data_IF_444490612035
#
_entry.id   IF_444490612035
#
_cell.length_a   1.000
_cell.length_b   1.000
_cell.length_c   1.000
_cell.angle_alpha   90.00
_cell.angle_beta   90.00
_cell.angle_gamma   90.00
#
_symmetry.space_group_name_H-M   'P 1'
#
loop_
_entity.id
_entity.type
_entity.pdbx_description
1 polymer ?
#
# COMPACT_ATOMS: atom_id res chain seq x y z
N UNK A 1 49.20 51.18 -35.17
CA UNK A 1 49.43 50.29 -33.86
C UNK A 1 48.54 50.01 -32.93
N UNK A 2 48.07 48.87 -33.31
CA UNK A 2 46.64 49.25 -32.27
C UNK A 2 46.83 47.88 -31.57
N UNK A 3 46.92 47.57 -30.00
CA UNK A 3 46.45 46.80 -29.05
C UNK A 3 45.32 46.03 -29.18
N UNK A 4 44.90 44.60 -28.99
CA UNK A 4 43.62 44.10 -28.89
C UNK A 4 43.98 42.88 -28.02
N UNK A 5 44.06 42.82 -26.61
CA UNK A 5 43.84 42.08 -25.32
C UNK A 5 41.95 41.85 -25.14
N UNK A 6 41.56 40.70 -25.02
CA UNK A 6 40.31 40.23 -24.73
C UNK A 6 40.45 38.92 -24.84
N UNK A 7 40.40 37.74 -24.10
CA UNK A 7 39.85 37.29 -22.71
C UNK A 7 39.09 36.18 -23.21
N UNK A 8 39.32 35.07 -23.01
CA UNK A 8 38.08 33.72 -23.10
C UNK A 8 38.77 33.18 -21.86
N UNK A 9 37.56 33.05 -21.17
CA UNK A 9 38.03 31.79 -19.98
C UNK A 9 36.05 31.46 -20.15
N UNK A 10 35.78 30.40 -20.25
CA UNK A 10 35.07 29.44 -19.92
C UNK A 10 33.85 29.27 -18.48
N UNK A 11 32.99 29.96 -18.18
CA UNK A 11 32.36 29.48 -16.54
C UNK A 11 31.50 28.80 -17.03
N UNK A 12 31.05 27.96 -16.99
CA UNK A 12 29.57 26.70 -17.40
C UNK A 12 29.73 26.23 -15.98
N UNK A 13 29.50 26.97 -15.17
CA UNK A 13 29.03 26.20 -13.37
C UNK A 13 27.97 25.93 -13.60
N UNK A 14 28.04 24.43 -13.70
CA UNK A 14 26.59 23.05 -13.50
C UNK A 14 26.83 23.15 -12.36
N UNK A 15 25.37 24.07 -11.58
CA UNK A 15 24.97 23.91 -10.15
C UNK A 15 24.30 22.43 -9.87
N UNK A 16 25.07 21.40 -9.32
CA UNK A 16 24.32 20.23 -9.27
C UNK A 16 24.17 20.22 -7.64
N UNK A 17 22.87 21.26 -7.33
CA UNK A 17 22.09 21.03 -5.99
C UNK A 17 22.21 19.76 -5.36
N UNK A 18 22.75 19.16 -4.80
CA UNK A 18 22.43 17.82 -3.97
C UNK A 18 21.35 18.05 -3.05
N UNK A 19 20.43 17.22 -3.35
CA UNK A 19 18.66 17.24 -2.76
C UNK A 19 19.08 16.44 -1.03
N UNK A 20 20.30 16.05 -1.32
CA UNK A 20 21.13 15.06 -0.09
C UNK A 20 20.91 15.62 1.32
N UNK A 21 21.35 17.43 1.19
CA UNK A 21 22.23 18.16 2.47
C UNK A 21 20.84 18.70 3.28
N UNK A 22 19.38 18.10 3.06
CA UNK A 22 18.62 19.53 4.10
C UNK A 22 17.88 18.32 4.93
N UNK A 23 17.91 16.76 4.68
CA UNK A 23 17.42 15.84 6.11
C UNK A 23 18.47 15.74 6.88
N UNK A 24 19.42 16.45 7.41
CA UNK A 24 20.72 15.97 8.13
C UNK A 24 21.04 17.46 9.04
N UNK A 25 20.21 18.47 8.97
CA UNK A 25 20.03 19.51 9.76
C UNK A 25 18.26 19.32 10.91
N UNK A 26 18.06 18.51 11.09
CA UNK A 26 16.57 18.31 11.98
C UNK A 26 17.05 17.39 13.25
N UNK A 27 18.29 17.06 13.76
CA UNK A 27 18.70 16.66 14.64
C UNK A 27 18.69 18.76 15.53
N UNK A 28 17.61 18.29 16.79
CA UNK A 28 17.53 19.29 17.53
C UNK A 28 16.77 20.57 17.18
N UNK A 29 15.24 20.59 16.99
CA UNK A 29 13.85 21.02 16.95
C UNK A 29 13.83 21.12 18.84
N UNK A 30 14.03 21.87 19.50
CA UNK A 30 13.39 21.69 20.51
C UNK A 30 11.98 22.13 20.15
N UNK A 31 11.37 21.41 20.70
CA UNK A 31 9.54 21.34 20.41
C UNK A 31 9.20 22.45 21.68
N UNK A 32 8.56 22.99 20.11
CA UNK A 32 8.09 24.40 21.10
C UNK A 32 6.66 24.17 21.92
N UNK A 33 5.93 24.45 23.19
CA UNK A 33 4.85 24.04 23.97
C UNK A 33 3.70 24.41 23.35
N UNK A 34 3.65 24.61 21.88
CA UNK A 34 2.20 25.16 21.50
C UNK A 34 1.72 24.01 20.84
N UNK A 35 0.95 23.25 21.51
CA UNK A 35 0.16 22.01 21.83
C UNK A 35 -1.01 21.54 23.25
N UNK A 36 -1.53 22.91 23.65
CA UNK A 36 -2.74 22.87 24.04
C UNK A 36 -3.92 22.52 22.64
N UNK A 37 -3.82 21.31 22.03
CA UNK A 37 -4.39 20.99 21.22
C UNK A 37 -6.33 20.70 22.25
N UNK A 38 -7.14 21.46 21.84
CA UNK A 38 -8.29 21.42 21.54
C UNK A 38 -8.55 20.17 21.22
N UNK A 39 -9.07 19.24 22.21
CA UNK A 39 -9.44 17.73 21.32
C UNK A 39 -11.32 18.55 20.74
N UNK A 40 -10.93 18.34 19.13
CA UNK A 40 -12.48 18.63 18.32
C UNK A 40 -12.49 17.67 18.36
N UNK A 41 -14.07 17.49 19.05
CA UNK A 41 -14.79 16.15 19.21
C UNK A 41 -15.08 15.78 17.71
N UNK A 42 -14.86 14.85 17.12
CA UNK A 42 -15.65 14.01 16.34
C UNK A 42 -17.03 14.95 15.48
N UNK A 43 -17.36 15.32 16.30
CA UNK A 43 -19.08 16.07 15.90
C UNK A 43 -18.83 17.58 15.66
N UNK A 44 -17.67 18.02 16.14
CA UNK A 44 -17.53 19.59 15.26
C UNK A 44 -16.98 19.23 13.97
N UNK A 45 -15.80 18.56 13.99
CA UNK A 45 -15.29 17.88 12.74
C UNK A 45 -15.91 17.61 11.62
N UNK A 46 -17.66 16.95 11.97
CA UNK A 46 -17.98 16.62 10.92
C UNK A 46 -19.33 17.63 10.74
N UNK A 47 -19.54 18.98 11.45
CA UNK A 47 -20.43 19.81 11.60
C UNK A 47 -19.63 20.60 10.84
N UNK A 48 -18.00 21.36 10.95
CA UNK A 48 -17.50 21.76 9.47
C UNK A 48 -17.47 21.31 8.46
N UNK A 49 -17.07 19.95 7.93
CA UNK A 49 -17.38 18.92 7.02
C UNK A 49 -18.30 19.74 6.10
N UNK A 50 -19.61 19.33 7.01
CA UNK A 50 -21.24 19.73 6.26
C UNK A 50 -21.37 21.52 6.38
N UNK A 51 -20.93 22.39 6.77
CA UNK A 51 -20.67 23.44 6.62
C UNK A 51 -20.18 24.20 5.11
N UNK A 52 -19.50 23.67 4.97
CA UNK A 52 -18.58 23.85 3.15
C UNK A 52 -19.66 23.91 2.55
N UNK A 53 -19.99 25.15 1.29
CA UNK A 53 -20.45 25.40 0.57
C UNK A 53 -19.78 24.54 -0.45
N UNK A 54 -21.64 23.37 -1.11
CA UNK A 54 -21.61 22.87 -2.27
C UNK A 54 -21.51 21.48 -1.08
N UNK A 55 -21.10 21.00 -0.28
CA UNK A 55 -20.83 20.05 0.52
C UNK A 55 -22.49 18.88 0.62
N UNK A 56 -23.25 20.16 1.06
CA UNK A 56 -24.57 19.88 1.31
C UNK A 56 -25.55 19.03 0.51
N UNK A 57 -25.31 19.96 -1.00
CA UNK A 57 -25.74 19.52 -2.24
C UNK A 57 -25.23 17.99 -2.49
N UNK A 58 -23.59 17.82 -2.64
CA UNK A 58 -22.98 16.56 -2.98
C UNK A 58 -24.01 15.55 -1.83
N UNK A 59 -24.39 15.87 -0.69
CA UNK A 59 -24.52 14.88 -0.03
C UNK A 59 -25.83 14.44 0.08
N UNK A 60 -26.87 15.16 -0.32
CA UNK A 60 -27.95 15.02 -0.72
C UNK A 60 -28.07 14.52 -2.18
N UNK A 61 -27.24 14.45 -3.17
CA UNK A 61 -27.64 13.69 -4.21
C UNK A 61 -26.93 12.28 -4.16
N UNK A 62 -26.14 11.81 -3.25
CA UNK A 62 -25.48 10.60 -2.68
C UNK A 62 -26.43 10.08 -1.86
N UNK A 63 -27.31 10.82 -1.26
CA UNK A 63 -28.27 10.01 -0.72
C UNK A 63 -29.59 9.84 -1.60
N UNK A 64 -29.94 10.83 -2.19
CA UNK A 64 -30.64 10.17 -3.56
C UNK A 64 -30.57 9.00 -4.20
N UNK A 65 -29.17 9.20 -4.47
CA UNK A 65 -29.00 8.07 -5.66
C UNK A 65 -29.06 6.65 -4.86
N UNK A 66 -28.45 6.77 -3.28
CA UNK A 66 -28.47 5.55 -2.43
C UNK A 66 -30.12 5.12 -2.28
N UNK A 67 -30.69 6.18 -2.11
CA UNK A 67 -32.18 5.67 -2.09
C UNK A 67 -32.94 4.85 -3.34
N UNK A 68 -32.87 5.62 -4.57
CA UNK A 68 -32.49 5.12 -5.74
C UNK A 68 -32.18 3.58 -5.61
N UNK A 69 -31.49 3.18 -5.49
CA UNK A 69 -30.45 1.97 -5.61
C UNK A 69 -31.26 1.09 -4.75
N UNK A 70 -32.07 1.33 -3.24
CA UNK A 70 -32.54 0.57 -1.93
C UNK A 70 -34.04 0.50 -2.99
N UNK A 71 -34.75 1.40 -3.88
CA UNK A 71 -36.33 1.08 -4.35
C UNK A 71 -35.95 0.00 -5.52
N UNK A 72 -34.46 0.23 -6.09
CA UNK A 72 -34.76 -0.55 -7.49
C UNK A 72 -33.99 -2.19 -6.57
N UNK A 73 -33.48 -2.33 -5.68
CA UNK A 73 -33.38 -3.81 -5.42
C UNK A 73 -34.36 -4.08 -4.34
N UNK A 74 -35.34 -3.72 -3.69
CA UNK A 74 -36.97 -3.83 -3.25
C UNK A 74 -37.82 -4.64 -4.54
N UNK A 75 -37.77 -3.69 -5.79
CA UNK A 75 -39.03 -3.62 -6.84
C UNK A 75 -37.59 -5.48 -7.77
N UNK A 76 -36.96 -5.47 -7.78
CA UNK A 76 -36.09 -6.87 -8.51
C UNK A 76 -36.28 -8.05 -7.19
N UNK A 77 -36.11 -7.82 -6.06
CA UNK A 77 -36.37 -8.68 -4.67
C UNK A 77 -38.69 -9.24 -4.98
N UNK A 78 -39.07 -8.09 -5.28
CA UNK A 78 -40.18 -8.88 -5.77
C UNK A 78 -41.02 -9.26 -6.39
N UNK A 79 -39.98 -8.86 -7.79
CA UNK A 79 -40.03 -9.80 -8.71
C UNK A 79 -40.08 -11.08 -8.53
N UNK A 80 -38.59 -11.06 -8.24
CA UNK A 80 -38.10 -12.44 -7.59
C UNK A 80 -38.95 -13.15 -7.01
N UNK A 81 -39.52 -12.07 -5.83
CA UNK A 81 -40.92 -13.52 -5.36
C UNK A 81 -41.42 -13.48 -6.13
N UNK A 82 -42.20 -13.20 -6.94
CA UNK A 82 -43.74 -13.41 -7.52
C UNK A 82 -43.12 -14.27 -8.90
N UNK A 83 -41.82 -14.20 -9.75
CA UNK A 83 -41.59 -15.33 -10.28
C UNK A 83 -40.59 -16.09 -9.96
N UNK A 84 -40.54 -17.20 -8.97
CA UNK A 84 -39.73 -18.22 -8.22
C UNK A 84 -38.98 -18.94 -9.96
N UNK A 85 -37.84 -18.51 -10.24
CA UNK A 85 -36.72 -19.15 -10.65
C UNK A 85 -36.98 -20.62 -10.63
N UNK A 86 -37.50 -21.57 -12.16
CA UNK A 86 -37.64 -22.63 -11.74
C UNK A 86 -36.40 -23.72 -11.40
N UNK A 87 -36.68 -24.05 -10.18
CA UNK A 87 -35.76 -24.86 -9.22
C UNK A 87 -34.96 -25.91 -10.77
N UNK A 88 -33.93 -25.88 -11.06
CA UNK A 88 -33.10 -26.49 -11.96
C UNK A 88 -33.02 -27.44 -10.42
N UNK A 89 -33.55 -28.36 -10.30
CA UNK A 89 -33.45 -29.57 -9.60
C UNK A 89 -32.40 -30.46 -10.23
N UNK A 90 -31.11 -30.98 -9.73
CA UNK A 90 -30.00 -31.66 -9.93
C UNK A 90 -30.33 -32.56 -9.09
N UNK A 91 -30.91 -33.72 -9.48
CA UNK A 91 -31.06 -35.20 -8.36
C UNK A 91 -29.36 -35.37 -8.24
N UNK A 92 -29.80 -35.67 -6.85
CA UNK A 92 -28.62 -35.65 -5.82
C UNK A 92 -29.07 -37.28 -5.86
N UNK A 93 -28.64 -37.98 -6.62
CA UNK A 93 -28.83 -39.65 -6.89
C UNK A 93 -27.42 -40.29 -6.25
N UNK A 94 -27.86 -40.79 -4.83
CA UNK A 94 -26.91 -41.89 -4.42
C UNK A 94 -26.46 -42.82 -5.18
N UNK A 95 -25.09 -43.40 -5.24
CA UNK A 95 -24.66 -44.70 -5.49
C UNK A 95 -23.55 -45.04 -5.28
N UNK A 96 -23.64 -46.20 -4.83
CA UNK A 96 -22.20 -46.58 -4.04
C UNK A 96 -21.43 -47.79 -4.90
N UNK A 97 -20.19 -48.03 -5.24
CA UNK A 97 -20.07 -49.00 -5.88
C UNK A 97 -19.96 -49.31 -7.07
N UNK A 98 -18.82 -48.97 -8.45
CA UNK A 98 -18.38 -50.46 -9.01
C UNK A 98 -16.87 -49.44 -9.70
N UNK A 99 -15.81 -50.07 -9.64
CA UNK A 99 -14.80 -50.56 -10.06
C UNK A 99 -15.06 -50.40 -11.70
N UNK A 100 -13.70 -49.37 -12.13
CA UNK A 100 -12.70 -49.70 -13.44
C UNK A 100 -13.57 -49.66 -14.86
N UNK A 101 -12.87 -48.52 -15.48
CA UNK A 101 -12.24 -48.57 -16.59
C UNK A 101 -12.31 -47.44 -17.51
N UNK A 102 -10.72 -47.59 -17.62
CA UNK A 102 -10.31 -45.84 -18.96
C UNK A 102 -11.14 -45.71 -19.52
N UNK A 103 -11.53 -44.63 -19.60
CA UNK A 103 -11.00 -43.57 -20.96
C UNK A 103 -11.79 -42.44 -21.01
N UNK A 104 -10.67 -41.27 -21.50
CA UNK A 104 -11.36 -39.90 -22.33
C UNK A 104 -10.88 -38.99 -21.43
N UNK A 105 -9.80 -37.76 -21.81
CA UNK A 105 -10.68 -36.53 -21.94
C UNK A 105 -10.32 -35.61 -20.67
N UNK A 106 -8.80 -35.50 -20.23
CA UNK A 106 -8.50 -34.02 -19.56
C UNK A 106 -9.18 -33.12 -20.56
N UNK A 107 -10.25 -32.43 -19.99
CA UNK A 107 -10.57 -30.85 -20.35
C UNK A 107 -9.98 -30.26 -18.75
N UNK A 108 -8.61 -29.67 -18.95
CA UNK A 108 -8.04 -28.65 -18.00
C UNK A 108 -8.54 -27.00 -18.18
N UNK A 109 -9.78 -27.07 -17.76
CA UNK A 109 -9.23 -25.74 -17.34
C UNK A 109 -8.80 -25.50 -16.49
N UNK A 110 -7.38 -25.31 -16.68
CA UNK A 110 -6.64 -24.72 -15.54
C UNK A 110 -7.12 -23.16 -15.35
N UNK A 111 -8.16 -22.92 -14.92
CA UNK A 111 -8.22 -21.18 -14.39
C UNK A 111 -6.92 -20.65 -13.73
N UNK A 112 -5.47 -20.68 -14.47
CA UNK A 112 -4.02 -20.32 -14.31
C UNK A 112 -4.74 -18.53 -14.13
N UNK A 113 -5.04 -18.07 -12.78
CA UNK A 113 -4.88 -16.83 -12.74
C UNK A 113 -3.86 -15.62 -13.26
N UNK A 114 -4.09 -15.10 -14.47
CA UNK A 114 -3.24 -14.17 -15.38
C UNK A 114 -2.67 -13.10 -14.54
N UNK A 115 -1.49 -13.51 -13.37
CA UNK A 115 -1.14 -12.46 -12.17
C UNK A 115 0.33 -11.69 -13.06
N UNK A 116 0.80 -12.71 -13.89
CA UNK A 116 1.76 -12.87 -14.86
C UNK A 116 1.68 -11.31 -15.82
N UNK A 117 0.55 -11.13 -16.36
CA UNK A 117 0.62 -9.97 -17.68
C UNK A 117 0.24 -9.05 -17.16
N UNK A 118 -0.13 -7.95 -15.83
CA UNK A 118 0.11 -7.02 -16.07
C UNK A 118 1.27 -6.34 -16.17
N UNK A 119 2.62 -7.01 -15.40
CA UNK A 119 3.73 -6.11 -15.22
C UNK A 119 4.09 -6.03 -16.79
N UNK A 120 3.94 -7.33 -17.53
CA UNK A 120 4.47 -7.16 -19.00
C UNK A 120 4.01 -5.92 -20.09
N UNK A 121 2.44 -6.35 -19.90
CA UNK A 121 1.78 -5.09 -20.61
C UNK A 121 2.09 -3.71 -20.00
N UNK A 122 3.00 -3.17 -18.81
CA UNK A 122 3.52 -1.74 -18.53
C UNK A 122 4.90 -1.71 -18.96
N UNK A 123 5.60 -3.01 -19.21
CA UNK A 123 6.88 -3.12 -19.38
C UNK A 123 7.08 -2.77 -21.24
N UNK A 124 6.01 -3.17 -21.82
CA UNK A 124 5.72 -3.02 -23.20
C UNK A 124 5.93 -1.26 -24.02
N UNK A 125 5.80 -0.92 -23.00
CA UNK A 125 6.05 0.61 -23.45
C UNK A 125 7.63 1.07 -23.39
N UNK A 126 8.33 1.33 -23.72
CA UNK A 126 9.43 1.19 -23.53
C UNK A 126 9.59 3.14 -23.17
N UNK A 127 9.66 2.92 -22.15
CA UNK A 127 9.84 4.42 -21.45
C UNK A 127 11.25 4.25 -20.75
N UNK A 128 12.37 5.50 -20.58
CA UNK A 128 13.57 5.63 -20.11
C UNK A 128 13.41 5.18 -18.55
N UNK A 129 14.11 4.04 -18.23
CA UNK A 129 14.45 3.68 -16.84
C UNK A 129 14.66 4.88 -15.86
N UNK A 130 14.87 5.76 -16.36
CA UNK A 130 15.39 7.42 -15.65
C UNK A 130 14.48 8.23 -15.57
N UNK A 131 12.95 8.00 -16.35
CA UNK A 131 11.84 8.69 -16.25
C UNK A 131 10.85 8.45 -15.08
N UNK A 132 10.88 9.47 -14.01
CA UNK A 132 9.91 9.47 -12.87
C UNK A 132 8.82 9.12 -13.42
N UNK A 133 8.31 9.54 -14.57
CA UNK A 133 6.64 9.01 -14.55
C UNK A 133 6.67 7.18 -14.92
N UNK A 134 7.62 6.97 -15.53
CA UNK A 134 7.49 5.23 -15.31
C UNK A 134 8.09 4.75 -14.15
N UNK A 135 9.10 5.04 -13.54
CA UNK A 135 8.74 5.02 -11.99
C UNK A 135 7.81 4.75 -11.15
N UNK A 136 6.95 6.32 -10.90
CA UNK A 136 5.92 5.93 -9.95
C UNK A 136 4.77 5.09 -10.71
N UNK A 137 4.95 5.01 -12.23
CA UNK A 137 3.98 3.82 -12.21
C UNK A 137 4.27 2.12 -11.96
N UNK A 138 5.30 2.06 -12.34
CA UNK A 138 6.02 1.14 -11.74
C UNK A 138 5.72 0.73 -10.06
N UNK A 139 6.49 1.94 -9.40
CA UNK A 139 5.69 1.70 -7.66
C UNK A 139 4.49 1.35 -7.94
N UNK A 140 3.60 2.08 -8.91
CA UNK A 140 2.21 1.62 -8.34
C UNK A 140 1.78 0.60 -8.48
N UNK A 141 2.23 -0.38 -9.31
CA UNK A 141 2.03 -1.71 -9.59
C UNK A 141 2.84 -2.20 -8.43
N UNK A 142 3.96 -2.15 -8.06
CA UNK A 142 4.93 -2.61 -7.00
C UNK A 142 3.91 -2.63 -5.16
N UNK A 143 3.36 -1.35 -5.51
CA UNK A 143 2.78 -1.53 -4.35
C UNK A 143 1.45 -2.12 -4.37
N UNK A 144 0.60 -2.43 -5.06
CA UNK A 144 -0.75 -3.04 -5.15
C UNK A 144 -0.84 -4.66 -5.21
N UNK A 145 0.58 -5.03 -5.67
CA UNK A 145 1.11 -6.36 -5.43
C UNK A 145 1.49 -7.11 -4.19
N UNK A 146 2.38 -5.52 -3.37
CA UNK A 146 2.86 -5.79 -2.34
C UNK A 146 1.52 -5.78 -0.78
N UNK A 147 1.30 -4.78 -1.30
CA UNK A 147 -0.04 -4.51 0.01
C UNK A 147 -0.84 -5.53 0.50
N UNK A 148 -1.22 -5.68 1.81
CA UNK A 148 -1.93 -6.46 2.42
C UNK A 148 -3.03 -6.55 2.33
N UNK A 149 -3.75 -5.33 1.39
CA UNK A 149 -5.34 -4.91 1.49
C UNK A 149 -5.97 -5.17 2.32
N UNK A 150 -5.69 -4.99 3.44
CA UNK A 150 -6.53 -4.64 4.73
C UNK A 150 -7.39 -3.74 4.68
N UNK A 151 -7.57 -2.55 3.87
CA UNK A 151 -8.78 -1.82 3.68
C UNK A 151 -7.99 -0.91 4.45
N UNK A 152 -9.05 0.24 5.08
CA UNK A 152 -8.64 1.38 5.84
C UNK A 152 -7.48 1.34 7.00
N UNK A 153 -7.40 2.23 7.28
CA UNK A 153 -5.77 2.26 8.54
C UNK A 153 -6.80 1.67 9.70
N UNK A 154 -8.04 2.49 10.45
CA UNK A 154 -8.67 1.84 11.29
C UNK A 154 -9.37 0.58 11.47
N UNK A 155 -9.08 -0.04 10.33
CA UNK A 155 -9.93 -1.59 10.19
C UNK A 155 -8.10 -2.85 10.91
N UNK A 156 -6.64 -1.95 10.53
CA UNK A 156 -5.87 -3.17 10.97
C UNK A 156 -5.59 -3.63 12.07
N UNK A 157 -6.09 -3.17 13.03
CA UNK A 157 -6.04 -3.58 14.39
C UNK A 157 -6.68 -4.79 14.34
N UNK A 158 -7.99 -4.65 14.15
CA UNK A 158 -9.07 -5.91 13.60
C UNK A 158 -8.80 -7.11 13.14
N UNK A 159 -8.02 -6.67 11.53
CA UNK A 159 -7.85 -7.34 10.93
C UNK A 159 -5.94 -8.65 11.31
N UNK A 160 -5.57 -7.62 11.64
CA UNK A 160 -4.64 -8.50 12.39
C UNK A 160 -4.81 -9.37 13.52
N UNK A 161 -5.87 -8.53 14.25
CA UNK A 161 -5.98 -9.76 15.31
C UNK A 161 -6.65 -10.82 14.81
N UNK A 162 -7.79 -10.74 14.06
CA UNK A 162 -7.84 -12.18 13.16
C UNK A 162 -7.17 -13.10 12.32
N UNK A 163 -6.27 -12.00 11.67
CA UNK A 163 -5.35 -13.45 11.34
C UNK A 163 -4.39 -13.95 12.33
N UNK A 164 -3.78 -13.26 13.36
CA UNK A 164 -3.06 -13.93 14.65
C UNK A 164 -3.71 -14.75 15.00
N UNK A 165 -5.48 -14.88 15.41
CA UNK A 165 -6.36 -15.76 16.06
C UNK A 165 -6.04 -17.16 14.78
N UNK A 166 -6.42 -16.78 13.73
CA UNK A 166 -6.39 -18.35 12.67
C UNK A 166 -5.12 -18.18 12.87
N UNK A 167 -3.39 -18.16 12.47
CA UNK A 167 -2.73 -18.71 12.97
C UNK A 167 -2.45 -19.46 14.21
N UNK A 168 -2.43 -18.84 14.96
CA UNK A 168 -2.69 -19.26 16.45
C UNK A 168 -3.35 -20.60 16.58
N UNK A 169 -4.21 -20.77 16.06
CA UNK A 169 -5.65 -22.24 15.63
C UNK A 169 -4.74 -23.21 15.12
N UNK A 170 -4.15 -23.28 13.92
CA UNK A 170 -3.14 -23.60 13.29
C UNK A 170 -1.94 -23.72 14.02
N UNK A 171 -1.31 -23.69 14.59
CA UNK A 171 0.02 -23.33 15.68
C UNK A 171 1.00 -22.97 14.64
N UNK A 172 0.43 -22.01 13.69
CA UNK A 172 1.90 -21.58 12.94
C UNK A 172 2.15 -19.82 12.89
N UNK A 173 1.65 -19.23 14.71
CA UNK A 173 2.19 -18.33 14.60
C UNK A 173 3.37 -18.07 14.53
N UNK A 174 4.67 -18.75 14.66
CA UNK A 174 6.25 -18.06 14.61
C UNK A 174 6.19 -17.85 12.62
N UNK A 175 5.34 -18.38 11.79
CA UNK A 175 5.18 -18.98 10.13
C UNK A 175 4.92 -17.17 10.08
N UNK A 176 3.86 -17.27 10.73
CA UNK A 176 3.05 -15.42 10.27
C UNK A 176 3.88 -14.81 10.64
N UNK A 177 4.36 -14.69 11.64
CA UNK A 177 5.55 -13.13 11.95
C UNK A 177 6.64 -13.47 11.23
N UNK A 178 7.04 -14.25 11.06
CA UNK A 178 8.47 -14.63 9.63
C UNK A 178 7.82 -13.57 8.36
N UNK A 179 6.27 -14.20 8.03
CA UNK A 179 5.50 -13.66 7.06
C UNK A 179 5.62 -12.11 7.12
N UNK A 180 5.13 -11.67 8.12
CA UNK A 180 5.29 -9.98 8.62
C UNK A 180 6.77 -9.07 8.70
N UNK A 181 7.44 -9.84 9.10
CA UNK A 181 8.93 -9.45 8.94
C UNK A 181 9.07 -9.38 7.54
N UNK A 182 8.90 -10.70 6.68
CA UNK A 182 9.20 -10.43 4.94
C UNK A 182 8.83 -9.18 4.21
N UNK A 183 7.39 -9.03 4.46
CA UNK A 183 6.37 -8.05 4.17
C UNK A 183 7.17 -6.64 4.65
N UNK A 184 7.93 -6.48 6.16
CA UNK A 184 7.91 -5.48 6.55
C UNK A 184 9.36 -4.52 5.88
N UNK A 185 10.34 -5.80 5.85
CA UNK A 185 10.95 -5.48 4.94
C UNK A 185 10.97 -5.05 3.20
N UNK A 186 10.08 -5.69 2.47
CA UNK A 186 10.05 -5.29 1.44
C UNK A 186 9.13 -4.32 1.27
N UNK A 187 8.16 -3.42 2.15
CA UNK A 187 8.01 -2.33 2.01
C UNK A 187 9.46 -1.21 2.91
N UNK A 188 9.87 -1.35 2.76
CA UNK A 188 11.03 -0.57 3.15
C UNK A 188 12.31 -0.59 2.12
N UNK A 189 12.17 -1.41 1.16
CA UNK A 189 12.69 -1.44 0.25
C UNK A 189 12.21 -0.73 -0.65
N UNK A 190 10.81 -0.56 -1.13
CA UNK A 190 9.87 0.37 -1.79
C UNK A 190 9.60 1.82 -1.37
N UNK A 191 9.99 1.83 0.19
CA UNK A 191 10.74 3.26 0.58
C UNK A 191 11.73 3.94 -0.24
N UNK A 192 12.45 3.03 0.06
CA UNK A 192 13.62 3.59 -0.37
C UNK A 192 13.43 4.05 -2.11
N UNK A 193 12.87 2.71 -2.89
CA UNK A 193 12.56 3.44 -4.23
C UNK A 193 12.02 4.59 -4.70
N UNK A 194 11.19 4.72 -3.78
CA UNK A 194 10.23 5.84 -3.47
C UNK A 194 10.97 6.95 -3.87
N UNK A 195 12.12 6.96 -2.29
CA UNK A 195 12.88 8.24 -1.86
C UNK A 195 13.98 8.93 -3.09
N UNK A 196 14.33 7.34 -3.86
CA UNK A 196 14.88 7.47 -5.07
C UNK A 196 14.43 8.10 -6.20
N UNK A 197 12.99 8.15 -6.21
CA UNK A 197 12.28 9.35 -7.33
C UNK A 197 13.16 10.64 -7.64
N UNK A 198 13.73 11.41 -6.51
CA UNK A 198 13.44 12.62 -5.99
C UNK A 198 15.16 13.08 -6.88
N UNK A 199 15.86 11.71 -7.36
CA UNK A 199 17.14 11.92 -8.24
C UNK A 199 17.03 11.86 -9.64
N UNK A 200 15.74 11.20 -10.04
CA UNK A 200 15.35 10.76 -11.13
C UNK A 200 15.43 12.28 -12.72
N UNK A 201 15.32 11.97 -13.58
CA UNK A 201 14.99 13.20 -14.81
C UNK A 201 13.89 13.18 -14.81
N UNK A 202 13.65 14.04 -15.02
CA UNK A 202 12.06 13.88 -15.56
C UNK A 202 12.04 14.66 -17.19
N UNK A 203 11.45 13.49 -18.28
CA UNK A 203 10.77 14.20 -19.49
C UNK A 203 10.44 15.18 -19.52
N UNK A 204 9.51 15.87 -18.91
CA UNK A 204 8.80 16.67 -19.20
C UNK A 204 9.09 18.44 -18.44
N UNK A 205 8.71 19.21 -19.46
CA UNK A 205 9.39 20.53 -18.92
C UNK A 205 8.41 21.34 -18.34
N UNK A 206 7.00 20.59 -18.09
CA UNK A 206 5.92 21.12 -17.90
C UNK A 206 5.41 21.08 -16.13
N UNK A 207 5.49 22.26 -15.48
CA UNK A 207 5.79 22.35 -14.11
C UNK A 207 4.75 21.88 -13.29
N UNK A 208 3.41 21.85 -13.94
CA UNK A 208 2.13 21.11 -13.49
C UNK A 208 2.26 19.35 -13.08
N UNK A 209 2.57 18.85 -14.46
CA UNK A 209 3.18 17.44 -14.50
C UNK A 209 4.19 17.12 -13.41
N UNK A 210 4.97 17.62 -13.43
CA UNK A 210 5.86 17.70 -12.02
C UNK A 210 5.80 17.78 -11.22
N UNK A 211 4.56 18.66 -10.85
CA UNK A 211 4.15 18.46 -9.03
C UNK A 211 2.97 17.97 -8.97
N UNK A 212 2.48 17.07 -9.77
CA UNK A 212 1.39 16.10 -10.29
C UNK A 212 2.35 14.65 -9.52
N UNK A 213 3.04 14.67 -10.26
CA UNK A 213 4.27 13.44 -9.97
C UNK A 213 4.67 13.66 -8.80
N UNK A 214 4.74 14.38 -8.24
CA UNK A 214 5.56 14.65 -7.09
C UNK A 214 4.40 14.17 -5.65
N UNK A 215 3.20 14.85 -6.00
CA UNK A 215 2.43 14.73 -5.31
C UNK A 215 1.81 12.75 -5.01
N UNK A 216 1.57 12.51 -6.66
CA UNK A 216 1.67 10.93 -6.64
C UNK A 216 2.36 9.85 -5.47
N UNK A 217 3.83 10.92 -5.57
CA UNK A 217 4.91 9.83 -5.18
C UNK A 217 4.30 9.89 -3.58
N UNK A 218 4.63 10.92 -3.28
CA UNK A 218 4.54 11.60 -1.61
C UNK A 218 3.27 10.79 -1.30
N UNK A 219 1.81 10.50 -1.54
CA UNK A 219 0.60 9.79 -1.23
C UNK A 219 1.27 8.09 -1.47
N UNK A 220 1.87 7.73 -2.49
CA UNK A 220 2.03 6.13 -2.51
C UNK A 220 3.10 6.49 -1.06
N UNK A 221 4.33 7.21 -0.74
CA UNK A 221 5.46 6.76 0.23
C UNK A 221 4.29 7.06 1.65
N UNK A 222 3.40 7.74 1.72
CA UNK A 222 2.30 7.52 2.79
C UNK A 222 1.88 6.35 3.46
N UNK A 223 1.06 5.99 2.42
CA UNK A 223 0.50 4.74 2.42
C UNK A 223 1.32 3.79 2.85
N UNK A 224 2.13 3.78 2.44
CA UNK A 224 3.64 2.49 2.29
C UNK A 224 4.30 2.65 3.83
N UNK A 225 4.65 3.78 3.95
CA UNK A 225 5.66 4.27 5.72
C UNK A 225 3.96 4.01 6.63
N UNK A 226 2.82 4.32 7.08
CA UNK A 226 1.55 4.09 7.47
C UNK A 226 1.75 2.32 7.61
N UNK A 227 1.76 1.49 6.85
CA UNK A 227 1.68 0.17 6.80
C UNK A 227 2.94 -0.37 7.37
N UNK A 228 3.98 -0.36 6.90
CA UNK A 228 5.04 -0.59 7.16
C UNK A 228 5.41 0.06 8.81
N UNK A 229 5.61 0.98 9.51
CA UNK A 229 4.79 1.07 10.65
C UNK A 229 4.30 0.64 11.43
N UNK A 230 2.75 0.16 10.97
CA UNK A 230 1.78 -0.71 11.83
C UNK A 230 2.52 -1.79 11.93
N UNK A 231 3.21 -2.47 11.27
CA UNK A 231 3.88 -4.16 11.44
C UNK A 231 4.87 -3.72 12.32
N UNK A 232 5.49 -2.70 11.91
CA UNK A 232 6.75 -2.66 12.60
C UNK A 232 6.77 -2.71 14.78
N UNK A 233 5.82 -1.74 14.56
CA UNK A 233 5.13 -1.79 16.23
C UNK A 233 4.52 -3.44 16.52
N UNK A 234 3.90 -3.65 15.51
CA UNK A 234 3.22 -5.52 15.88
C UNK A 234 4.41 -6.12 16.46
N UNK A 235 5.47 -6.44 15.28
CA UNK A 235 6.43 -7.03 15.66
C UNK A 235 7.11 -6.66 16.93
N UNK A 236 7.42 -5.40 17.17
CA UNK A 236 7.66 -4.72 18.21
C UNK A 236 7.09 -5.44 19.67
N UNK A 237 5.65 -5.45 19.44
CA UNK A 237 5.14 -5.46 20.79
C UNK A 237 4.79 -7.13 21.12
N UNK A 238 5.10 -7.99 19.86
CA UNK A 238 5.30 -9.90 19.96
C UNK A 238 6.47 -9.78 20.20
N UNK A 239 7.46 -9.23 19.98
CA UNK A 239 8.94 -9.94 20.13
C UNK A 239 8.52 -10.39 21.88
N UNK A 240 8.85 -11.61 22.03
CA UNK A 240 9.59 -11.95 22.90
C UNK A 240 10.15 -11.42 23.88
N UNK A 241 9.91 -10.62 24.72
CA UNK A 241 10.87 -10.29 25.25
C UNK A 241 11.72 -11.03 26.26
N UNK A 242 13.04 -11.51 25.64
CA UNK A 242 13.60 -12.73 25.72
C UNK A 242 14.06 -12.31 27.11
N UNK A 243 13.99 -13.13 28.74
CA UNK A 243 14.20 -12.84 29.74
C UNK A 243 15.79 -12.93 29.89
N UNK A 244 16.22 -11.45 29.62
CA UNK A 244 17.94 -11.59 29.67
C UNK A 244 18.60 -12.37 30.60
N UNK A 245 17.73 -13.23 31.26
CA UNK A 245 18.55 -13.92 32.54
C UNK A 245 19.11 -15.17 31.87
N UNK A 246 19.47 -15.74 30.50
CA UNK A 246 20.53 -16.96 30.03
C UNK A 246 21.55 -16.15 29.13
N UNK A 247 21.91 -14.91 29.64
CA UNK A 247 22.99 -14.42 28.52
C UNK A 247 24.34 -13.93 29.85
N UNK A 248 23.83 -14.49 31.01
CA UNK A 248 25.02 -14.29 32.53
C UNK A 248 25.71 -15.92 32.03
N UNK A 249 26.52 -16.62 31.72
CA UNK A 249 27.72 -17.63 32.15
C UNK A 249 28.58 -17.76 31.08
N UNK A 250 29.03 -16.76 29.94
CA UNK A 250 30.20 -16.94 29.25
C UNK A 250 31.38 -15.80 29.13
N UNK A 251 31.69 -15.58 30.18
CA UNK A 251 32.82 -14.76 30.85
C UNK A 251 33.49 -14.61 32.01
N UNK A 252 33.45 -15.98 32.86
CA UNK A 252 34.50 -16.50 33.85
C UNK A 252 35.56 -17.73 33.73
N UNK A 253 36.35 -17.66 32.71
CA UNK A 253 37.46 -18.65 32.86
C UNK A 253 38.65 -18.22 31.59
N UNK A 254 39.40 -16.66 31.82
CA UNK A 254 40.92 -17.49 31.52
C UNK A 254 41.78 -15.97 32.95
N UNK A 255 42.33 -16.68 33.69
CA UNK A 255 43.38 -16.71 33.73
C UNK A 255 44.30 -17.23 35.13
N UNK A 256 44.26 -18.51 35.26
CA UNK A 256 45.44 -18.57 35.32
C UNK A 256 46.69 -19.39 34.77
#
# INVERSE_FOLDING_TARGET
MVRYGSAMGPLCSTTSGTFTSIISHLGSCDYPPWRAHTHMTQKEATARYKAKPGKAEHIKEVDRRRAARRREKARVAKLLKDHPLPSSDLDTEDSEDQESTQSRTQEDTGEQESHQDVRFLIASQCSDPRDISFNIRKLRVDHTLWTMNWGPESLWENEFTHELASFTQLGQVNEYFIRLERHTIAGRNLISQIQGLGDLRTSTVDPDLIRDMFLQGFDLLTVVLAEVKFFEVKLDEYAPTIPAKHVSSIRTRRRQ
#
